data_IF_087438890757
#
_entry.id   IF_087438890757
#
_cell.length_a   1.000
_cell.length_b   1.000
_cell.length_c   1.000
_cell.angle_alpha   90.00
_cell.angle_beta   90.00
_cell.angle_gamma   90.00
#
_symmetry.space_group_name_H-M   'P 1'
#
loop_
_entity.id
_entity.type
_entity.pdbx_description
1 polymer ?
#
# COMPACT_ATOMS: atom_id res chain seq x y z
N UNK A 1 -16.33 -22.83 9.14
CA UNK A 1 -16.00 -21.97 8.29
C UNK A 1 -15.90 -21.99 6.59
N UNK A 2 -16.67 -21.08 6.51
CA UNK A 2 -16.95 -20.63 5.04
C UNK A 2 -15.63 -20.21 4.67
N UNK A 3 -15.73 -20.95 3.68
CA UNK A 3 -13.97 -20.64 2.81
C UNK A 3 -13.94 -19.34 2.34
N UNK A 4 -12.72 -18.43 2.71
CA UNK A 4 -12.20 -17.36 1.93
C UNK A 4 -12.71 -17.01 0.61
N UNK A 5 -13.35 -16.39 -0.52
CA UNK A 5 -13.14 -16.30 -1.55
C UNK A 5 -11.67 -16.05 -2.21
N UNK A 6 -11.11 -17.33 -3.03
CA UNK A 6 -9.71 -17.51 -3.82
C UNK A 6 -9.61 -16.16 -4.65
N UNK A 7 -8.16 -15.65 -4.15
CA UNK A 7 -7.92 -14.39 -5.25
C UNK A 7 -7.39 -14.61 -6.44
N UNK A 8 -8.37 -14.20 -7.15
CA UNK A 8 -8.10 -14.10 -8.75
C UNK A 8 -6.27 -14.26 -9.15
N UNK A 9 -5.71 -15.37 -9.49
CA UNK A 9 -4.62 -15.03 -9.87
C UNK A 9 -4.60 -15.01 -11.22
N UNK A 10 -3.54 -14.01 -11.62
CA UNK A 10 -3.17 -13.42 -13.20
C UNK A 10 -2.29 -14.72 -13.50
N UNK A 11 -2.67 -15.17 -14.85
CA UNK A 11 -2.03 -16.23 -15.38
C UNK A 11 -0.89 -15.81 -15.89
N UNK A 12 0.77 -15.55 -15.87
CA UNK A 12 1.25 -14.72 -16.91
C UNK A 12 2.00 -15.93 -17.82
N UNK A 13 1.84 -15.67 -19.29
CA UNK A 13 2.35 -16.80 -19.99
C UNK A 13 3.74 -17.15 -20.07
N UNK A 14 4.08 -18.62 -20.17
CA UNK A 14 6.09 -18.76 -20.11
C UNK A 14 6.46 -18.41 -21.07
N UNK A 15 7.13 -17.21 -21.08
CA UNK A 15 8.04 -16.75 -22.26
C UNK A 15 8.95 -17.85 -22.77
N UNK A 16 9.39 -18.10 -24.25
CA UNK A 16 10.35 -18.49 -24.50
C UNK A 16 11.39 -17.29 -24.32
N UNK A 17 12.29 -17.82 -23.31
CA UNK A 17 13.63 -16.66 -23.28
C UNK A 17 14.26 -16.61 -24.34
N UNK A 18 14.42 -15.38 -25.11
CA UNK A 18 15.47 -14.52 -25.94
C UNK A 18 16.88 -15.03 -25.38
N UNK A 19 17.87 -15.87 -25.87
CA UNK A 19 19.08 -15.77 -25.10
C UNK A 19 19.82 -14.90 -25.57
N UNK A 20 19.98 -14.21 -24.78
CA UNK A 20 20.96 -13.25 -24.94
C UNK A 20 22.62 -14.02 -25.13
N UNK A 21 23.41 -13.43 -26.27
CA UNK A 21 24.82 -14.44 -26.90
C UNK A 21 25.34 -13.77 -25.66
N UNK A 22 26.09 -15.17 -25.42
CA UNK A 22 27.64 -14.52 -24.05
C UNK A 22 28.29 -13.58 -24.93
N UNK A 23 28.73 -12.85 -23.95
CA UNK A 23 29.38 -12.10 -24.54
C UNK A 23 30.73 -12.67 -24.34
N UNK A 24 31.69 -12.05 -25.39
CA UNK A 24 32.88 -12.98 -25.70
C UNK A 24 34.35 -12.70 -24.93
N UNK A 25 34.07 -11.54 -23.76
CA UNK A 25 34.92 -11.11 -23.12
C UNK A 25 35.06 -11.83 -21.92
N UNK A 26 35.80 -13.38 -21.59
CA UNK A 26 35.86 -13.63 -20.09
C UNK A 26 36.36 -12.52 -18.69
N UNK A 27 35.73 -12.87 -17.63
CA UNK A 27 36.44 -12.07 -16.54
C UNK A 27 37.97 -11.64 -16.45
N UNK A 28 38.85 -12.58 -17.26
CA UNK A 28 40.32 -12.40 -16.67
C UNK A 28 40.66 -11.01 -18.27
N UNK A 29 39.97 -10.62 -18.57
CA UNK A 29 39.88 -9.49 -19.50
C UNK A 29 39.90 -7.74 -19.57
N UNK A 30 41.06 -7.49 -19.48
CA UNK A 30 40.91 -5.75 -19.20
C UNK A 30 39.70 -5.41 -19.09
N UNK A 31 38.96 -5.27 -20.97
CA UNK A 31 37.82 -4.72 -22.05
C UNK A 31 36.94 -5.47 -20.79
N UNK A 32 36.48 -6.52 -19.99
CA UNK A 32 35.25 -6.74 -19.13
C UNK A 32 35.12 -5.51 -18.28
N UNK A 33 36.11 -4.55 -17.54
CA UNK A 33 36.06 -3.51 -16.58
C UNK A 33 35.75 -2.26 -17.37
N UNK A 34 35.83 -2.64 -18.89
CA UNK A 34 35.68 -1.24 -20.24
C UNK A 34 34.65 -0.67 -20.03
N UNK A 35 34.06 -0.10 -19.12
CA UNK A 35 32.60 0.38 -19.42
C UNK A 35 32.36 0.97 -20.70
N UNK A 36 33.19 1.08 -21.39
CA UNK A 36 32.63 1.63 -23.02
C UNK A 36 32.79 -0.05 -23.86
N UNK A 37 33.54 -0.18 -23.91
CA UNK A 37 32.95 -1.83 -24.39
C UNK A 37 31.79 -2.54 -23.61
N UNK A 38 31.71 -2.33 -23.04
CA UNK A 38 30.68 -3.35 -22.37
C UNK A 38 29.00 -2.63 -22.58
N UNK A 39 28.90 -1.01 -22.70
CA UNK A 39 28.14 -0.70 -23.54
C UNK A 39 27.70 -0.89 -24.77
N UNK A 40 28.79 -0.76 -25.48
CA UNK A 40 28.96 -1.28 -26.97
C UNK A 40 28.10 -2.44 -26.99
N UNK A 41 28.25 -3.06 -26.69
CA UNK A 41 28.06 -4.60 -26.51
C UNK A 41 26.85 -4.63 -26.14
N UNK A 42 25.71 -4.12 -24.94
CA UNK A 42 25.15 -4.22 -24.50
C UNK A 42 23.56 -3.48 -25.42
N UNK A 43 24.48 -2.65 -26.17
CA UNK A 43 23.00 -1.66 -26.92
C UNK A 43 23.41 -1.99 -28.66
N UNK A 44 24.67 -2.89 -29.18
CA UNK A 44 24.38 -4.21 -30.00
C UNK A 44 23.21 -5.11 -29.95
N UNK A 45 23.60 -5.85 -28.92
CA UNK A 45 22.82 -7.13 -28.29
C UNK A 45 21.52 -7.15 -27.43
N UNK A 46 21.08 -5.82 -27.01
CA UNK A 46 20.22 -5.55 -25.90
C UNK A 46 18.60 -5.78 -26.89
N UNK A 47 17.77 -6.73 -26.54
CA UNK A 47 16.74 -6.59 -27.84
C UNK A 47 15.92 -5.12 -28.05
N UNK A 48 16.14 -4.68 -29.27
CA UNK A 48 15.84 -2.89 -29.28
C UNK A 48 14.00 -3.07 -29.16
N UNK A 49 13.86 -2.02 -28.69
CA UNK A 49 12.43 -1.97 -28.20
C UNK A 49 11.53 -1.02 -29.30
N UNK A 50 10.87 -1.47 -31.00
CA UNK A 50 10.68 -0.05 -31.29
C UNK A 50 9.76 0.71 -30.48
N UNK A 51 10.42 1.95 -30.27
CA UNK A 51 9.41 2.69 -29.56
C UNK A 51 8.20 3.18 -30.60
N UNK A 52 7.19 2.98 -31.09
CA UNK A 52 6.61 3.88 -31.94
C UNK A 52 5.95 4.14 -31.26
N UNK A 53 5.99 6.02 -31.26
CA UNK A 53 5.05 6.91 -30.56
C UNK A 53 3.81 7.03 -31.21
N UNK A 54 2.57 7.25 -29.65
CA UNK A 54 1.55 7.10 -30.54
C UNK A 54 0.82 7.86 -31.46
N UNK A 55 1.85 8.79 -32.32
CA UNK A 55 0.84 10.22 -33.07
C UNK A 55 0.92 9.76 -34.47
N UNK A 56 1.41 8.25 -34.76
CA UNK A 56 1.87 7.96 -36.34
C UNK A 56 0.79 7.67 -36.91
N UNK A 57 -0.45 7.05 -36.22
CA UNK A 57 -1.28 6.17 -36.44
C UNK A 57 -2.38 6.80 -36.88
N UNK A 58 -2.94 7.84 -37.21
CA UNK A 58 -3.78 8.98 -37.82
C UNK A 58 -4.05 8.58 -39.39
N UNK A 59 -3.12 8.13 -40.13
CA UNK A 59 -3.10 8.52 -41.54
C UNK A 59 -3.08 7.11 -42.19
N UNK A 60 -3.98 6.38 -42.25
CA UNK A 60 -3.89 4.34 -42.91
C UNK A 60 -5.11 4.32 -41.99
N UNK A 61 -5.74 4.18 -43.18
CA UNK A 61 -7.75 3.95 -42.97
C UNK A 61 -8.60 4.68 -42.83
N UNK A 62 -8.97 5.53 -44.23
CA UNK A 62 -9.65 5.95 -45.14
C UNK A 62 -9.63 5.24 -46.16
N UNK A 63 -10.44 4.79 -46.33
CA UNK A 63 -11.36 4.15 -48.04
C UNK A 63 -12.01 2.46 -47.35
N UNK A 64 -13.73 3.39 -47.66
CA UNK A 64 -14.53 2.41 -48.21
C UNK A 64 -15.04 1.23 -47.26
N UNK A 65 -15.94 1.05 -46.44
CA UNK A 65 -17.38 0.14 -46.41
C UNK A 65 -18.22 0.90 -45.62
N UNK A 66 -19.52 0.74 -46.44
CA UNK A 66 -20.98 0.60 -45.80
C UNK A 66 -21.39 0.01 -44.54
N UNK A 67 -21.94 0.10 -43.45
CA UNK A 67 -22.98 -0.43 -42.89
C UNK A 67 -23.48 -0.04 -41.72
N UNK A 68 -24.20 -0.18 -41.02
CA UNK A 68 -24.26 0.33 -39.43
C UNK A 68 -24.37 -0.26 -38.53
N UNK A 69 -23.80 -0.24 -37.29
CA UNK A 69 -23.95 -0.83 -35.69
C UNK A 69 -23.67 0.06 -34.90
N UNK A 70 -24.25 0.58 -34.34
CA UNK A 70 -24.26 1.48 -32.90
C UNK A 70 -22.95 0.83 -31.92
N UNK A 71 -22.30 1.87 -31.68
CA UNK A 71 -21.26 1.51 -31.18
C UNK A 71 -21.69 1.89 -29.28
N UNK A 72 -21.46 1.20 -28.84
CA UNK A 72 -22.08 1.49 -27.06
C UNK A 72 -21.25 3.17 -26.73
N UNK A 73 -21.70 4.30 -25.92
CA UNK A 73 -21.28 5.05 -25.82
C UNK A 73 -19.85 4.52 -24.58
N UNK A 74 -18.63 5.75 -25.74
CA UNK A 74 -17.57 5.71 -24.39
C UNK A 74 -17.69 5.98 -23.26
N UNK A 75 -17.21 5.05 -22.30
CA UNK A 75 -17.84 5.20 -20.89
C UNK A 75 -17.11 6.75 -21.00
N UNK A 76 -17.35 7.74 -19.65
CA UNK A 76 -17.13 8.77 -19.46
C UNK A 76 -16.17 8.73 -19.07
N UNK A 77 -14.78 9.54 -19.60
CA UNK A 77 -13.42 9.73 -19.06
C UNK A 77 -13.75 10.30 -17.63
N UNK A 78 -13.19 10.23 -16.34
CA UNK A 78 -12.72 10.75 -14.80
C UNK A 78 -13.48 12.35 -15.25
N UNK A 79 -14.31 13.14 -14.72
CA UNK A 79 -14.40 14.10 -14.89
C UNK A 79 -13.45 15.13 -14.36
N UNK A 80 -13.09 16.00 -14.68
CA UNK A 80 -11.28 16.68 -14.37
C UNK A 80 -12.05 16.94 -13.21
N UNK A 81 -10.73 16.89 -12.44
CA UNK A 81 -11.24 17.24 -10.89
C UNK A 81 -11.42 18.81 -10.77
N UNK A 82 -11.93 18.92 -9.96
CA UNK A 82 -12.25 20.57 -9.83
C UNK A 82 -10.86 21.61 -9.32
N UNK A 83 -10.50 22.68 -9.73
CA UNK A 83 -9.65 23.71 -8.77
C UNK A 83 -9.61 23.37 -7.26
N UNK A 84 -11.17 23.26 -6.62
CA UNK A 84 -10.71 23.32 -5.70
C UNK A 84 -10.83 22.20 -4.85
N UNK A 85 -10.85 20.92 -5.37
CA UNK A 85 -10.73 19.34 -5.33
C UNK A 85 -8.82 19.28 -4.92
N UNK A 86 -8.41 20.08 -6.27
CA UNK A 86 -6.89 19.58 -5.69
C UNK A 86 -6.17 20.54 -4.67
N UNK A 87 -6.53 21.53 -4.49
CA UNK A 87 -6.23 22.28 -3.46
C UNK A 87 -6.45 21.63 -2.21
N UNK A 88 -7.76 20.85 -2.24
CA UNK A 88 -7.77 20.60 -0.50
C UNK A 88 -7.20 19.16 -0.38
N UNK A 89 -6.99 18.58 -1.63
CA UNK A 89 -6.14 17.72 -1.87
C UNK A 89 -4.80 17.67 -1.24
N UNK A 90 -4.13 19.14 -1.99
CA UNK A 90 -2.41 19.58 -1.70
C UNK A 90 -2.62 19.73 -0.31
N UNK A 91 -3.44 20.49 -0.10
CA UNK A 91 -3.93 20.61 1.62
C UNK A 91 -3.65 20.41 2.78
N UNK A 92 -4.80 18.20 2.56
CA UNK A 92 -4.85 17.20 3.22
C UNK A 92 -3.36 16.80 3.30
N UNK A 93 -2.33 16.55 2.07
CA UNK A 93 -1.28 15.72 1.52
C UNK A 93 -0.25 16.83 2.65
N UNK A 94 0.04 17.84 3.02
CA UNK A 94 0.65 18.85 3.78
C UNK A 94 0.70 18.39 5.02
N UNK A 95 -0.58 18.31 5.09
CA UNK A 95 -1.14 18.12 6.79
C UNK A 95 -1.33 16.55 7.20
N UNK A 96 -0.99 16.19 6.35
CA UNK A 96 -1.53 14.80 7.11
C UNK A 96 -0.14 13.68 7.96
N UNK A 97 0.69 13.81 7.74
CA UNK A 97 1.55 13.45 8.95
C UNK A 97 1.24 14.20 10.07
N UNK A 98 1.55 15.40 10.58
CA UNK A 98 1.15 16.04 11.47
C UNK A 98 -0.28 15.38 12.04
N UNK A 99 -1.14 15.73 11.12
CA UNK A 99 -2.73 14.74 11.85
C UNK A 99 -2.82 13.47 11.98
N UNK A 100 -1.62 12.54 11.82
CA UNK A 100 -1.72 11.67 12.17
C UNK A 100 -1.17 11.48 13.70
N UNK A 101 0.03 12.26 13.76
CA UNK A 101 0.40 12.06 15.27
C UNK A 101 -0.29 12.68 16.23
N UNK A 102 -0.96 14.10 16.16
CA UNK A 102 -1.70 14.71 16.69
C UNK A 102 -2.91 13.72 17.15
N UNK A 103 -3.54 12.97 16.29
CA UNK A 103 -4.92 12.35 16.39
C UNK A 103 -4.28 11.27 17.10
N UNK A 104 -3.34 10.72 17.69
CA UNK A 104 -2.86 9.38 17.82
C UNK A 104 -2.68 9.56 19.07
N UNK A 105 -1.48 11.07 19.47
CA UNK A 105 -1.64 11.67 20.69
C UNK A 105 -2.97 11.71 22.17
N UNK A 106 -3.76 11.90 20.85
CA UNK A 106 -5.23 12.67 21.36
C UNK A 106 -5.85 11.21 21.63
N UNK A 107 -5.90 9.98 20.80
CA UNK A 107 -5.95 8.78 21.11
C UNK A 107 -5.76 8.36 22.25
N UNK A 108 -4.20 8.31 22.70
CA UNK A 108 -3.98 7.91 23.70
C UNK A 108 -3.92 7.90 25.16
N UNK A 109 -4.05 9.87 24.91
CA UNK A 109 -4.64 10.81 26.11
C UNK A 109 -5.93 10.55 27.07
N UNK A 110 -6.82 10.20 25.73
CA UNK A 110 -8.15 9.94 26.05
C UNK A 110 -8.62 8.50 26.49
N UNK A 111 -7.99 7.75 25.64
CA UNK A 111 -8.93 6.47 25.82
C UNK A 111 -7.65 5.27 26.87
N UNK A 112 -6.40 5.60 26.84
CA UNK A 112 -5.29 4.88 27.67
C UNK A 112 -4.71 5.66 28.65
N UNK A 113 -5.01 7.02 28.91
CA UNK A 113 -4.03 8.02 29.67
C UNK A 113 -2.52 7.85 29.60
N UNK A 114 -2.03 8.45 28.18
CA UNK A 114 -0.91 8.16 27.93
C UNK A 114 -0.40 6.98 28.07
N UNK A 115 -0.56 5.97 27.86
CA UNK A 115 -0.19 4.45 28.66
C UNK A 115 0.66 3.84 27.53
N UNK A 116 0.60 4.18 26.26
CA UNK A 116 0.87 3.62 25.36
C UNK A 116 2.73 4.11 25.46
N UNK A 117 2.33 5.68 25.19
CA UNK A 117 3.65 6.76 24.95
C UNK A 117 4.55 6.63 25.66
N UNK A 118 3.77 6.31 27.59
CA UNK A 118 4.75 5.64 28.49
C UNK A 118 5.63 4.56 28.22
N UNK A 119 5.18 3.58 27.47
CA UNK A 119 5.46 2.60 27.72
C UNK A 119 6.64 2.27 26.70
N UNK A 120 6.42 3.21 25.41
CA UNK A 120 7.24 3.23 23.95
C UNK A 120 8.28 4.30 24.39
N UNK A 121 8.15 5.52 25.79
CA UNK A 121 9.26 6.48 25.64
C UNK A 121 10.85 6.20 25.63
N UNK A 122 10.66 4.90 26.56
CA UNK A 122 12.67 4.62 26.14
C UNK A 122 13.08 3.99 24.52
N UNK A 123 12.11 3.74 24.00
CA UNK A 123 11.98 4.00 22.19
C UNK A 123 12.06 4.68 21.57
N UNK A 124 11.53 6.18 21.82
CA UNK A 124 11.50 6.99 21.65
C UNK A 124 10.19 7.40 20.79
N UNK A 125 9.23 6.76 21.53
CA UNK A 125 7.54 6.70 21.48
C UNK A 125 7.06 6.34 20.10
N UNK A 126 5.92 6.37 19.47
CA UNK A 126 5.78 5.45 18.51
C UNK A 126 5.60 6.06 16.95
N UNK A 127 6.53 5.28 16.06
CA UNK A 127 7.15 6.04 15.04
C UNK A 127 5.74 5.25 13.61
N UNK A 128 5.68 6.88 13.28
CA UNK A 128 4.52 6.81 11.99
C UNK A 128 5.49 6.42 10.58
N UNK A 129 5.20 5.82 9.92
CA UNK A 129 6.57 5.17 9.01
C UNK A 129 5.26 5.43 7.56
N UNK A 130 5.37 6.01 6.76
CA UNK A 130 4.61 6.61 5.60
C UNK A 130 5.05 5.46 4.17
N UNK A 131 3.77 4.64 3.85
CA UNK A 131 4.86 3.60 2.78
C UNK A 131 3.60 3.65 1.34
N UNK A 132 4.69 3.67 0.45
CA UNK A 132 3.89 4.00 -1.11
C UNK A 132 3.92 2.30 -1.84
N UNK A 133 4.44 1.51 -1.20
CA UNK A 133 3.97 -0.26 -1.51
C UNK A 133 3.14 -0.97 -0.92
N UNK A 134 2.77 -0.38 0.27
CA UNK A 134 1.24 -0.90 1.09
C UNK A 134 0.08 -0.66 0.50
N UNK A 135 0.29 -1.39 -0.11
CA UNK A 135 -1.77 -1.35 -0.98
C UNK A 135 -2.76 -2.01 -1.15
N UNK A 136 -2.29 -3.22 -0.12
CA UNK A 136 -3.32 -4.53 0.50
C UNK A 136 -4.35 -4.18 1.73
N UNK A 137 -3.58 -3.14 2.69
CA UNK A 137 -4.13 -2.34 3.70
C UNK A 137 -4.00 -1.17 3.71
N UNK A 138 -4.81 -0.20 4.51
CA UNK A 138 -4.25 0.99 4.51
C UNK A 138 -3.28 1.15 5.54
N UNK A 139 -3.62 0.61 6.90
CA UNK A 139 -2.36 0.78 7.81
C UNK A 139 -1.93 -0.64 8.51
N UNK A 140 -0.71 -0.95 9.26
CA UNK A 140 -0.41 -1.88 10.07
C UNK A 140 0.32 -1.22 11.43
N UNK A 141 0.19 -1.59 12.30
CA UNK A 141 0.33 -1.55 13.41
C UNK A 141 1.43 -2.74 13.96
N UNK A 142 3.04 -2.29 14.54
CA UNK A 142 3.87 -3.21 14.36
C UNK A 142 4.64 -3.05 15.80
N UNK A 143 4.85 -4.00 16.59
CA UNK A 143 5.44 -4.30 18.06
C UNK A 143 6.20 -4.99 17.96
N UNK A 144 6.75 -4.68 19.10
CA UNK A 144 8.21 -5.63 19.89
C UNK A 144 8.55 -5.41 20.64
N UNK A 145 8.20 -6.20 22.06
CA UNK A 145 9.10 -6.04 23.44
C UNK A 145 10.33 -6.41 23.49
N UNK A 146 11.32 -5.77 23.97
CA UNK A 146 12.68 -6.46 24.62
C UNK A 146 12.63 -6.44 26.28
N UNK A 147 13.17 -7.62 26.63
CA UNK A 147 13.48 -7.54 27.50
C UNK A 147 14.58 -7.51 28.44
N UNK A 148 15.31 -6.97 28.89
CA UNK A 148 16.85 -7.10 29.59
C UNK A 148 16.96 -7.10 30.95
N UNK A 149 17.46 -8.14 31.34
CA UNK A 149 17.98 -8.23 32.80
C UNK A 149 19.15 -8.04 33.21
N UNK A 150 19.52 -6.85 34.56
CA UNK A 150 20.66 -6.47 34.80
C UNK A 150 20.78 -6.82 36.20
N UNK A 151 21.83 -7.82 36.53
CA UNK A 151 22.29 -8.14 37.91
C UNK A 151 22.91 -6.82 38.62
N UNK A 152 22.65 -6.53 39.74
CA UNK A 152 22.98 -5.27 40.51
C UNK A 152 24.12 -6.02 41.19
N UNK A 153 24.91 -5.08 42.04
CA UNK A 153 25.82 -5.24 42.60
C UNK A 153 25.76 -5.72 43.92
N UNK A 154 24.24 -5.43 44.67
CA UNK A 154 23.79 -5.99 45.95
C UNK A 154 23.42 -7.18 45.42
N UNK A 155 22.96 -7.75 44.07
CA UNK A 155 23.07 -9.08 44.05
C UNK A 155 21.31 -8.91 43.36
N UNK A 156 20.81 -8.26 43.47
CA UNK A 156 19.02 -7.71 43.33
C UNK A 156 18.96 -7.92 41.24
N UNK A 157 18.51 -8.34 40.70
CA UNK A 157 17.89 -8.01 39.23
C UNK A 157 16.43 -7.15 39.06
N UNK A 158 17.45 -6.30 38.38
CA UNK A 158 16.95 -4.94 37.57
C UNK A 158 15.92 -5.57 36.41
N UNK A 159 14.84 -5.79 36.10
CA UNK A 159 14.52 -6.04 34.82
C UNK A 159 13.84 -4.98 33.73
N UNK A 160 14.10 -4.27 32.62
CA UNK A 160 13.95 -3.41 32.27
C UNK A 160 13.79 -4.08 31.18
N UNK A 161 12.02 -3.43 30.33
CA UNK A 161 11.49 -3.91 29.27
C UNK A 161 11.07 -2.54 28.57
N UNK A 162 11.78 -2.74 27.13
CA UNK A 162 11.66 -1.59 26.05
C UNK A 162 10.65 -1.86 24.92
N UNK A 163 9.50 -1.50 24.50
CA UNK A 163 8.68 -1.26 23.75
C UNK A 163 8.84 -0.24 22.66
N UNK A 164 9.23 -1.14 21.30
CA UNK A 164 9.53 -1.02 20.33
C UNK A 164 7.73 -0.96 19.71
N UNK A 165 7.46 0.68 18.98
CA UNK A 165 6.24 0.61 18.34
C UNK A 165 6.54 1.40 17.22
N UNK A 166 5.61 0.86 15.84
CA UNK A 166 5.65 1.59 14.81
C UNK A 166 3.95 1.35 14.13
N UNK A 167 3.85 2.64 13.68
CA UNK A 167 2.39 2.71 12.55
C UNK A 167 2.80 2.43 11.15
N UNK A 168 2.58 1.39 10.32
CA UNK A 168 2.85 1.70 9.03
C UNK A 168 1.31 2.25 7.75
N UNK A 169 1.74 3.34 7.56
CA UNK A 169 0.37 3.93 6.58
C UNK A 169 0.29 4.08 5.23
N UNK A 170 -0.20 3.57 4.63
CA UNK A 170 -0.44 3.63 3.25
C UNK A 170 -0.81 5.17 2.10
N UNK A 171 0.24 5.45 1.85
CA UNK A 171 0.23 6.98 1.15
C UNK A 171 -0.64 6.92 -0.20
N UNK A 172 -1.13 6.03 -0.34
CA UNK A 172 -2.29 5.68 -1.71
C UNK A 172 -3.34 5.29 -1.55
N UNK A 173 -3.50 4.92 -0.20
CA UNK A 173 -5.02 4.40 -0.22
C UNK A 173 -5.48 5.26 0.93
N UNK A 174 -4.53 5.93 1.81
CA UNK A 174 -5.14 7.28 2.54
C UNK A 174 -5.05 8.80 2.08
N UNK A 175 -6.41 8.89 1.18
CA UNK A 175 -6.11 10.29 0.54
C UNK A 175 -7.55 11.08 1.08
N UNK A 176 -8.15 11.47 1.98
CA UNK A 176 -8.69 12.17 3.11
C UNK A 176 -8.60 11.97 4.71
N UNK A 177 -9.14 12.97 5.10
CA UNK A 177 -9.03 12.91 6.74
C UNK A 177 -9.90 11.88 7.46
N UNK A 178 -11.23 11.84 7.04
CA UNK A 178 -11.88 11.04 8.01
C UNK A 178 -11.04 9.37 7.86
N UNK A 179 -10.71 9.61 6.66
CA UNK A 179 -9.86 7.65 6.43
C UNK A 179 -8.58 8.00 7.15
N UNK A 180 -7.87 8.96 7.72
CA UNK A 180 -6.25 8.93 8.20
C UNK A 180 -6.77 8.23 9.59
N UNK A 181 -8.05 9.28 10.13
CA UNK A 181 -8.94 9.13 11.50
C UNK A 181 -9.28 7.86 11.86
N UNK A 182 -10.05 7.26 11.11
CA UNK A 182 -10.61 5.76 11.02
C UNK A 182 -8.87 5.27 11.24
N UNK A 183 -8.20 4.81 9.89
CA UNK A 183 -7.03 4.07 9.91
C UNK A 183 -6.16 3.92 11.24
N UNK A 184 -5.63 5.68 11.82
CA UNK A 184 -5.09 5.94 12.61
C UNK A 184 -5.76 4.88 14.17
N UNK A 185 -6.98 5.55 14.38
CA UNK A 185 -7.78 4.90 15.60
C UNK A 185 -8.07 3.28 15.36
N UNK A 186 -7.62 2.65 14.26
CA UNK A 186 -7.50 0.95 14.07
C UNK A 186 -6.74 0.15 14.16
N UNK A 187 -5.62 1.15 13.85
CA UNK A 187 -3.89 0.79 14.06
C UNK A 187 -3.72 1.40 15.69
N UNK A 188 -3.97 2.07 16.48
CA UNK A 188 -3.99 2.72 17.83
C UNK A 188 -4.81 1.08 18.78
N UNK A 189 -5.69 1.03 18.48
CA UNK A 189 -6.34 -0.17 19.31
C UNK A 189 -5.54 -1.65 18.83
N UNK A 190 -4.92 -1.83 17.62
CA UNK A 190 -4.20 -2.93 17.92
C UNK A 190 -2.90 -2.60 18.86
N UNK A 191 -2.34 -1.73 19.12
CA UNK A 191 -0.96 -1.13 20.08
C UNK A 191 -1.27 -1.27 21.20
N UNK A 192 -2.73 -0.78 21.46
CA UNK A 192 -3.60 -0.41 22.50
C UNK A 192 -3.63 -2.64 23.16
N UNK A 193 -4.01 -3.36 22.47
CA UNK A 193 -4.34 -4.53 22.54
C UNK A 193 -2.97 -5.62 23.05
N UNK A 194 -2.02 -4.81 22.33
CA UNK A 194 -0.48 -5.51 22.77
C UNK A 194 0.21 -5.32 23.53
N UNK A 195 0.52 -3.80 23.68
CA UNK A 195 1.71 -2.57 24.96
C UNK A 195 0.20 -3.00 26.47
N UNK A 196 -1.12 -2.74 26.48
CA UNK A 196 -1.79 -2.34 27.45
C UNK A 196 -2.52 -3.62 27.89
N UNK A 197 -3.32 -4.45 27.04
CA UNK A 197 -3.69 -5.64 27.29
C UNK A 197 -3.10 -6.67 27.37
N UNK A 198 -1.76 -6.54 26.95
CA UNK A 198 -1.38 -7.69 27.01
C UNK A 198 -1.58 -9.00 25.70
N UNK A 199 -2.58 -8.81 25.20
CA UNK A 199 -2.75 -10.04 24.31
C UNK A 199 -2.34 -9.63 23.24
N UNK A 200 -1.73 -10.87 22.58
CA UNK A 200 -0.52 -10.30 21.36
C UNK A 200 -0.95 -12.11 20.27
N UNK A 201 -2.28 -12.73 20.65
CA UNK A 201 -2.52 -14.19 19.79
C UNK A 201 -3.89 -13.57 18.93
N UNK A 202 -4.82 -12.75 19.74
CA UNK A 202 -5.98 -12.37 19.18
C UNK A 202 -6.28 -10.80 18.28
N UNK A 203 -5.32 -10.52 17.40
CA UNK A 203 -5.25 -9.13 17.40
C UNK A 203 -6.81 -8.32 16.59
N UNK A 204 -7.39 -9.24 16.37
CA UNK A 204 -9.09 -8.19 16.80
C UNK A 204 -10.16 -9.48 17.78
N UNK A 205 -9.72 -10.31 18.28
CA UNK A 205 -10.31 -10.37 19.45
C UNK A 205 -11.41 -9.40 20.52
N UNK A 206 -11.84 -10.20 21.66
CA UNK A 206 -12.94 -9.43 22.54
C UNK A 206 -12.34 -8.21 22.70
N UNK A 207 -11.20 -8.47 23.31
CA UNK A 207 -10.24 -6.90 23.57
C UNK A 207 -9.73 -5.31 22.59
N UNK A 208 -9.53 -6.16 21.39
CA UNK A 208 -9.82 -4.86 20.31
C UNK A 208 -11.43 -4.66 20.33
N UNK A 209 -12.09 -5.04 20.09
CA UNK A 209 -13.44 -4.49 19.63
C UNK A 209 -13.64 -3.94 21.34
N UNK A 210 -13.31 -3.71 22.22
CA UNK A 210 -13.30 -2.81 23.75
C UNK A 210 -12.59 -1.58 23.39
N UNK A 211 -11.43 -1.94 22.73
CA UNK A 211 -10.60 -0.62 22.76
C UNK A 211 -11.20 0.18 21.02
N UNK A 212 -11.70 -0.61 20.12
CA UNK A 212 -12.33 0.05 19.22
C UNK A 212 -13.91 0.88 19.57
N UNK A 213 -14.29 0.10 20.25
CA UNK A 213 -15.69 0.90 21.26
C UNK A 213 -15.10 2.49 21.77
N UNK A 214 -14.41 1.83 22.48
CA UNK A 214 -14.13 3.37 23.39
C UNK A 214 -13.29 4.57 22.34
N UNK A 215 -12.84 4.20 21.36
CA UNK A 215 -12.42 4.99 20.40
C UNK A 215 -13.73 5.57 19.96
N UNK A 216 -14.69 4.68 18.95
CA UNK A 216 -15.40 5.28 18.42
C UNK A 216 -16.55 6.10 19.20
N UNK A 217 -17.21 5.78 20.22
CA UNK A 217 -17.53 6.28 21.44
C UNK A 217 -17.36 7.37 21.94
N UNK A 218 -15.83 8.03 21.87
CA UNK A 218 -14.81 9.31 21.85
C UNK A 218 -14.55 10.27 21.38
N UNK A 219 -14.91 9.64 20.15
CA UNK A 219 -14.61 10.17 18.84
C UNK A 219 -15.03 9.95 17.42
N UNK A 220 -16.76 9.57 17.67
CA UNK A 220 -17.45 9.33 16.84
C UNK A 220 -17.76 10.47 16.04
N UNK A 221 -17.87 11.77 16.86
CA UNK A 221 -18.15 13.10 16.13
C UNK A 221 -17.31 13.45 15.34
N UNK A 222 -16.07 12.87 14.66
CA UNK A 222 -15.10 13.15 13.79
C UNK A 222 -15.20 12.08 12.95
N UNK A 223 -16.39 11.11 12.86
CA UNK A 223 -16.48 10.06 11.90
C UNK A 223 -15.32 8.93 12.46
N UNK A 224 -15.27 8.87 13.39
CA UNK A 224 -14.11 7.49 13.88
C UNK A 224 -15.25 5.98 13.86
N UNK A 225 -15.43 5.48 13.45
CA UNK A 225 -15.89 4.14 13.01
C UNK A 225 -14.68 3.03 13.29
N UNK A 226 -14.28 2.30 14.66
CA UNK A 226 -12.86 1.25 14.77
C UNK A 226 -13.79 -0.21 14.42
N UNK A 227 -14.03 -0.30 13.03
CA UNK A 227 -14.74 -1.76 13.14
C UNK A 227 -12.92 -3.12 13.02
N UNK A 228 -13.78 -4.28 12.60
CA UNK A 228 -12.63 -5.58 13.07
C UNK A 228 -12.26 -5.44 11.45
N UNK A 229 -12.96 -5.16 10.57
CA UNK A 229 -12.16 -5.41 9.00
C UNK A 229 -11.92 -3.82 8.54
N UNK A 230 -11.06 -4.18 7.70
CA UNK A 230 -10.29 -2.60 7.40
C UNK A 230 -11.70 -2.43 6.01
N UNK A 231 -13.10 -2.39 6.13
CA UNK A 231 -13.78 -2.29 4.85
C UNK A 231 -14.02 -0.63 4.45
N UNK A 232 -13.09 -0.37 3.44
CA UNK A 232 -12.92 0.87 3.49
C UNK A 232 -12.92 0.99 1.44
N UNK A 233 -13.83 1.90 0.99
CA UNK A 233 -13.61 2.30 -0.39
C UNK A 233 -12.41 2.73 -0.90
N UNK A 234 -11.49 1.62 -1.60
CA UNK A 234 -9.99 2.16 -2.06
C UNK A 234 -10.52 2.81 -3.70
N UNK A 235 -10.19 3.97 -3.81
CA UNK A 235 -10.47 4.50 -4.84
C UNK A 235 -9.20 4.23 -5.77
N UNK A 236 -9.35 3.43 -6.78
CA UNK A 236 -8.41 2.42 -7.56
C UNK A 236 -7.95 3.48 -9.27
N UNK A 237 -7.45 3.88 -9.65
CA UNK A 237 -6.77 4.83 -10.82
C UNK A 237 -6.93 3.84 -11.96
N UNK A 238 -6.76 2.31 -12.06
CA UNK A 238 -6.82 1.57 -13.07
C UNK A 238 -8.14 0.54 -12.79
N UNK A 239 -8.88 0.21 -13.59
CA UNK A 239 -9.87 -0.39 -13.37
C UNK A 239 -10.06 -1.50 -14.63
N UNK A 240 -9.49 -2.99 -14.31
CA UNK A 240 -9.68 -3.97 -16.39
C UNK A 240 -10.68 -4.41 -15.81
N UNK A 241 -11.04 -4.65 -16.67
CA UNK A 241 -12.50 -5.57 -16.95
C UNK A 241 -12.19 -6.50 -17.68
N UNK A 242 -12.07 -7.58 -17.94
CA UNK A 242 -12.61 -8.55 -18.88
C UNK A 242 -13.37 -8.61 -20.50
N UNK A 243 -12.39 -8.41 -21.21
CA UNK A 243 -13.59 -8.51 -22.41
C UNK A 243 -14.44 -9.50 -22.40
N UNK A 244 -14.80 -10.46 -22.13
CA UNK A 244 -15.27 -11.73 -22.32
C UNK A 244 -16.61 -11.60 -21.65
N UNK A 245 -17.66 -11.64 -22.00
CA UNK A 245 -19.05 -10.86 -21.75
C UNK A 245 -19.49 -12.00 -20.77
N UNK A 246 -19.02 -13.37 -20.99
CA UNK A 246 -19.25 -14.53 -19.88
C UNK A 246 -18.44 -14.51 -18.22
N UNK A 247 -17.65 -13.92 -18.54
CA UNK A 247 -16.59 -13.37 -16.99
C UNK A 247 -16.70 -12.15 -16.63
N UNK A 248 -16.70 -11.01 -17.16
CA UNK A 248 -17.25 -9.57 -16.93
C UNK A 248 -15.99 -9.50 -15.65
N UNK A 249 -14.61 -10.11 -15.41
CA UNK A 249 -14.19 -10.09 -13.99
C UNK A 249 -13.31 -8.82 -13.69
N UNK A 250 -13.21 -7.69 -12.85
CA UNK A 250 -12.68 -6.70 -12.42
C UNK A 250 -11.65 -6.65 -11.41
N UNK A 251 -10.49 -6.24 -12.54
CA UNK A 251 -9.21 -6.34 -11.95
C UNK A 251 -8.79 -4.79 -11.50
N UNK A 252 -8.49 -4.29 -10.27
CA UNK A 252 -8.27 -2.89 -9.42
C UNK A 252 -7.17 -2.88 -9.30
N UNK A 253 -6.48 -1.45 -9.95
CA UNK A 253 -4.94 -1.59 -9.79
C UNK A 253 -4.97 -0.13 -9.62
N UNK A 254 -3.74 0.36 -8.81
CA UNK A 254 -3.35 1.41 -8.54
C UNK A 254 -2.19 2.48 -9.55
N UNK A 255 -1.53 1.46 -10.23
CA UNK A 255 -0.59 1.51 -11.36
C UNK A 255 -1.36 0.92 -12.70
N UNK A 256 -0.34 1.45 -13.76
CA UNK A 256 -1.13 0.68 -14.98
C UNK A 256 -0.55 -0.41 -15.00
N UNK A 257 -0.21 -1.49 -14.38
CA UNK A 257 0.06 -2.70 -14.38
C UNK A 257 -0.54 -4.26 -15.30
N UNK A 258 -1.47 -3.90 -15.49
CA UNK A 258 -1.97 -5.24 -16.37
C UNK A 258 -1.38 -5.17 -18.08
N UNK A 259 -1.17 -5.16 -18.45
CA UNK A 259 -0.96 -5.43 -20.03
C UNK A 259 -1.80 -7.03 -20.36
N UNK A 260 -3.28 -6.44 -21.51
CA UNK A 260 -4.34 -7.40 -21.92
C UNK A 260 -3.50 -8.18 -22.56
N UNK A 261 -2.36 -7.49 -23.62
CA UNK A 261 -1.64 -8.44 -24.61
C UNK A 261 -1.06 -9.93 -23.58
N UNK A 262 -0.67 -10.01 -22.57
CA UNK A 262 0.07 -10.39 -21.92
C UNK A 262 -0.46 -11.45 -20.90
N UNK A 263 -1.53 -10.76 -19.89
CA UNK A 263 -2.16 -11.28 -19.02
C UNK A 263 -3.55 -11.52 -19.12
N UNK A 264 -4.42 -12.28 -19.11
CA UNK A 264 -5.80 -13.06 -19.28
C UNK A 264 -5.98 -13.48 -17.73
N UNK A 265 -7.36 -13.41 -17.89
CA UNK A 265 -7.88 -13.56 -16.32
C UNK A 265 -8.32 -14.83 -16.37
N UNK A 266 -8.08 -15.59 -14.90
CA UNK A 266 -7.75 -17.47 -15.18
C UNK A 266 -6.58 -17.63 -14.67
#
# INVERSE_FOLDING_TARGET
PPASPSKSRLVSPSKKKQRIPTPPHAPNFEEFWNVHAVNTWNDEHSPQKPLMSPKKNRKALQEDSDSPSASPKKSQSPTKKSRAEMVAKRDFENKKHKLAEDFFAELDHKITGNKIEELAALTGGVKFVWSKTLNSTAGRANWKRETSKHRNLDGSITTTQKHHASIELAEKVIDDEERLLNVVAHEFCHLANFMVSGIKDQPHGHQFKVWGKKCSDAFGHRGVEVTTKHSYHIDYKYIWTCTNEMCGHEFKRHSKSIDPARHSCG
#
